data_IF_980328149007
#
_entry.id   IF_980328149007
#
_cell.length_a   1.000
_cell.length_b   1.000
_cell.length_c   1.000
_cell.angle_alpha   90.00
_cell.angle_beta   90.00
_cell.angle_gamma   90.00
#
_symmetry.space_group_name_H-M   'P 1'
#
loop_
_entity.id
_entity.type
_entity.pdbx_description
1 polymer ?
#
# COMPACT_ATOMS: atom_id res chain seq x y z
N UNK A 1 -36.18 57.06 40.71
CA UNK A 1 -37.44 56.84 39.69
C UNK A 1 -36.36 57.80 38.36
N UNK A 2 -35.99 57.81 37.15
CA UNK A 2 -36.13 56.57 36.78
C UNK A 2 -34.46 55.86 36.38
N UNK A 3 -33.90 54.79 36.13
CA UNK A 3 -34.15 53.87 34.99
C UNK A 3 -33.44 54.05 33.23
N UNK A 4 -32.26 53.99 33.37
CA UNK A 4 -32.35 52.46 32.56
C UNK A 4 -31.07 52.19 31.90
N UNK A 5 -30.19 50.94 31.92
CA UNK A 5 -29.30 49.90 31.12
C UNK A 5 -28.57 50.57 30.17
N UNK A 6 -27.71 50.24 30.20
CA UNK A 6 -26.96 49.18 29.25
C UNK A 6 -25.50 49.49 29.11
N UNK A 7 -24.53 48.24 28.98
CA UNK A 7 -23.38 47.58 28.68
C UNK A 7 -23.96 46.42 28.07
N UNK A 8 -23.46 45.64 27.13
CA UNK A 8 -22.92 44.89 26.69
C UNK A 8 -22.36 44.22 25.36
N UNK A 9 -20.81 44.96 25.08
CA UNK A 9 -20.34 45.21 23.49
C UNK A 9 -19.87 43.31 23.49
N UNK A 10 -20.50 42.75 22.89
CA UNK A 10 -20.37 41.14 22.77
C UNK A 10 -19.12 41.20 21.65
N UNK A 11 -17.59 41.79 22.16
CA UNK A 11 -16.68 41.09 21.04
C UNK A 11 -16.31 40.01 21.14
N UNK A 12 -17.06 38.95 20.13
CA UNK A 12 -16.80 38.15 19.54
C UNK A 12 -15.00 37.66 18.69
N UNK A 13 -13.92 37.91 19.61
CA UNK A 13 -12.79 37.59 19.26
C UNK A 13 -12.64 36.00 18.55
N UNK A 14 -13.14 35.75 17.11
CA UNK A 14 -12.71 34.19 16.50
C UNK A 14 -11.27 33.61 16.34
N UNK A 15 -11.31 32.84 16.95
CA UNK A 15 -10.43 32.45 17.18
C UNK A 15 -9.70 31.68 15.81
N UNK A 16 -7.77 32.30 15.40
CA UNK A 16 -7.20 31.69 14.34
C UNK A 16 -6.74 30.41 14.74
N UNK A 17 -6.70 29.62 14.64
CA UNK A 17 -5.71 28.16 14.50
C UNK A 17 -5.34 28.29 13.52
N UNK A 18 -4.06 28.83 13.54
CA UNK A 18 -2.95 28.45 12.12
C UNK A 18 -2.60 27.30 12.35
N UNK A 19 -3.35 26.23 11.97
CA UNK A 19 -2.43 24.82 11.28
C UNK A 19 -1.27 24.72 10.68
N UNK A 20 0.00 24.87 11.09
CA UNK A 20 0.82 24.78 10.17
C UNK A 20 0.82 23.21 9.94
N UNK A 21 0.71 23.24 8.39
CA UNK A 21 0.74 21.44 7.68
C UNK A 21 2.23 21.25 7.45
N UNK A 22 2.86 21.20 8.25
CA UNK A 22 4.57 20.62 7.54
C UNK A 22 4.15 19.41 6.81
N UNK A 23 4.35 19.87 5.16
CA UNK A 23 4.01 19.27 4.10
C UNK A 23 5.72 18.60 4.28
N UNK A 24 6.27 17.74 4.66
CA UNK A 24 7.52 16.84 4.45
C UNK A 24 7.19 16.02 3.05
N UNK A 25 7.03 16.37 2.09
CA UNK A 25 7.07 15.88 0.97
C UNK A 25 8.59 14.94 0.86
N UNK A 26 8.53 13.95 1.64
CA UNK A 26 9.92 12.77 1.83
C UNK A 26 9.83 11.82 0.63
N UNK A 27 10.72 12.30 0.23
CA UNK A 27 11.23 10.99 -1.20
C UNK A 27 11.24 10.07 -0.56
N UNK A 28 9.90 8.77 -1.46
CA UNK A 28 10.69 7.41 -1.27
C UNK A 28 10.02 6.65 -0.38
N UNK A 29 8.60 6.40 -0.52
CA UNK A 29 7.84 5.64 0.18
C UNK A 29 6.29 5.42 0.45
N UNK A 30 5.58 4.38 0.27
CA UNK A 30 4.23 4.59 0.30
C UNK A 30 4.12 5.02 2.06
N UNK A 31 3.12 5.93 2.05
CA UNK A 31 2.90 6.23 3.52
C UNK A 31 1.20 5.32 4.03
N UNK A 32 1.41 5.21 5.10
CA UNK A 32 0.72 4.46 6.02
C UNK A 32 -0.66 5.34 6.00
N UNK A 33 -1.88 4.76 5.16
CA UNK A 33 -3.28 5.56 5.46
C UNK A 33 -4.33 5.05 6.75
N UNK A 34 -5.02 5.37 7.44
CA UNK A 34 -6.03 4.76 8.77
C UNK A 34 -4.40 4.02 9.64
N UNK A 35 -5.19 4.13 11.06
CA UNK A 35 -4.51 3.38 12.30
C UNK A 35 -4.05 1.87 11.84
N UNK A 36 -4.73 1.25 11.38
CA UNK A 36 -4.27 0.16 11.46
C UNK A 36 -2.44 -0.24 10.21
N UNK A 37 -2.33 0.60 9.44
CA UNK A 37 -1.14 0.80 8.33
C UNK A 37 -0.43 1.91 9.47
N UNK A 38 -0.84 2.69 9.65
CA UNK A 38 0.04 3.45 10.53
C UNK A 38 0.92 2.60 12.01
N UNK A 39 -0.20 1.51 12.73
CA UNK A 39 0.62 0.34 13.41
C UNK A 39 1.47 -0.01 12.82
N UNK A 40 1.38 -0.86 11.66
CA UNK A 40 2.04 -1.82 11.30
C UNK A 40 3.06 -1.04 10.85
N UNK A 41 3.51 0.17 10.12
CA UNK A 41 4.77 1.55 9.80
C UNK A 41 5.11 1.32 10.74
N UNK A 42 4.90 0.93 12.34
CA UNK A 42 5.90 1.08 13.21
C UNK A 42 7.18 -0.10 13.47
N UNK A 43 6.46 -1.16 13.21
CA UNK A 43 7.88 -1.88 12.99
C UNK A 43 8.13 -3.05 11.70
N UNK A 44 9.40 -3.32 11.53
CA UNK A 44 9.81 -3.95 10.27
C UNK A 44 9.41 -4.90 9.76
N UNK A 45 8.99 -5.43 10.96
CA UNK A 45 8.30 -6.76 11.15
C UNK A 45 7.34 -7.06 11.16
N UNK A 46 6.15 -6.11 11.12
CA UNK A 46 4.82 -5.81 10.81
C UNK A 46 4.05 -6.56 9.67
N UNK A 47 4.76 -6.81 8.67
CA UNK A 47 4.45 -7.38 7.19
C UNK A 47 5.36 -8.74 7.22
N UNK A 48 5.93 -8.77 7.79
CA UNK A 48 7.00 -9.98 7.65
C UNK A 48 6.21 -11.47 7.84
N UNK A 49 6.32 -12.88 7.04
CA UNK A 49 5.85 -13.66 7.07
C UNK A 49 4.03 -13.57 6.45
N UNK A 50 3.77 -12.50 5.67
CA UNK A 50 2.36 -12.94 5.05
C UNK A 50 2.22 -12.77 3.79
N UNK A 51 1.51 -13.24 3.22
CA UNK A 51 0.91 -13.71 1.93
C UNK A 51 -0.26 -13.10 1.57
N UNK A 52 0.06 -12.89 0.15
CA UNK A 52 -1.44 -11.72 -0.07
C UNK A 52 -1.26 -12.11 -1.73
N UNK A 53 -2.52 -11.99 -2.34
CA UNK A 53 -3.34 -12.89 -3.76
C UNK A 53 -3.67 -11.12 -4.28
N UNK A 54 -3.45 -10.70 -5.16
CA UNK A 54 -4.45 -9.60 -5.86
C UNK A 54 -5.18 -10.29 -6.05
N UNK A 55 -6.66 -9.35 -5.90
CA UNK A 55 -7.95 -9.68 -6.33
C UNK A 55 -8.63 -8.56 -7.16
N UNK A 56 -7.96 -7.69 -7.12
CA UNK A 56 -8.52 -6.67 -7.92
C UNK A 56 -7.36 -5.42 -8.15
N UNK A 57 -7.78 -4.54 -9.34
CA UNK A 57 -7.06 -3.98 -9.75
C UNK A 57 -7.99 -2.88 -10.64
N UNK A 58 -8.08 -1.95 -10.21
CA UNK A 58 -9.02 -0.40 -10.75
C UNK A 58 -7.92 0.47 -11.10
N UNK A 59 -8.66 0.65 -12.40
CA UNK A 59 -7.37 1.71 -13.12
C UNK A 59 -8.06 3.55 -12.59
N UNK A 60 -7.89 4.27 -12.89
CA UNK A 60 -8.17 5.83 -12.44
C UNK A 60 -9.10 5.64 -13.09
N UNK A 61 -10.37 6.24 -12.92
CA UNK A 61 -12.12 6.27 -13.45
C UNK A 61 -12.83 5.05 -13.04
N UNK A 62 -12.16 4.30 -12.09
CA UNK A 62 -12.62 3.20 -11.46
C UNK A 62 -12.85 1.55 -12.68
N UNK A 63 -12.87 2.22 -14.00
CA UNK A 63 -12.32 0.90 -14.47
C UNK A 63 -11.55 -0.41 -14.59
N UNK A 64 -12.09 -1.67 -14.57
CA UNK A 64 -11.05 -2.36 -13.65
C UNK A 64 -10.23 -3.46 -14.86
N UNK A 65 -9.16 -3.27 -14.73
CA UNK A 65 -8.11 -4.09 -15.24
C UNK A 65 -8.41 -5.75 -15.21
N UNK A 66 -8.58 -6.86 -16.30
CA UNK A 66 -7.96 -7.88 -15.91
C UNK A 66 -7.09 -8.49 -15.41
N UNK A 67 -7.32 -9.34 -14.08
CA UNK A 67 -6.06 -9.84 -13.56
C UNK A 67 -5.83 -11.29 -13.87
N UNK A 68 -5.51 -12.33 -15.05
CA UNK A 68 -5.70 -13.48 -15.45
C UNK A 68 -4.99 -14.07 -14.34
N UNK A 69 -5.09 -15.70 -14.06
CA UNK A 69 -4.42 -16.29 -13.36
C UNK A 69 -3.15 -17.08 -14.48
N UNK A 70 -2.12 -17.79 -13.78
CA UNK A 70 -1.35 -18.56 -14.75
C UNK A 70 -2.12 -19.63 -15.33
N UNK A 71 -1.26 -20.26 -16.34
CA UNK A 71 -1.50 -21.59 -16.91
C UNK A 71 -2.12 -22.72 -16.10
N UNK A 72 -1.38 -22.27 -14.88
CA UNK A 72 -1.76 -23.55 -13.76
C UNK A 72 -2.38 -23.27 -12.90
N UNK A 73 -3.40 -21.94 -13.21
CA UNK A 73 -4.66 -21.47 -12.28
C UNK A 73 -3.68 -20.50 -11.15
N UNK A 74 -2.99 -20.16 -11.30
CA UNK A 74 -2.17 -19.59 -9.85
C UNK A 74 -2.16 -18.09 -9.99
N UNK A 75 -2.81 -17.18 -9.05
CA UNK A 75 -3.16 -15.83 -9.01
C UNK A 75 -1.94 -15.26 -8.58
N UNK A 76 -1.66 -13.96 -8.66
CA UNK A 76 -0.50 -13.10 -8.94
C UNK A 76 -0.92 -12.58 -7.10
N UNK A 77 0.86 -12.63 -6.95
CA UNK A 77 0.97 -13.38 -5.38
C UNK A 77 2.06 -12.00 -5.00
N UNK A 78 1.94 -11.73 -3.62
CA UNK A 78 2.83 -10.85 -3.18
C UNK A 78 3.28 -11.36 -1.84
N UNK A 79 4.27 -12.03 -1.55
CA UNK A 79 4.91 -12.65 0.00
C UNK A 79 5.65 -11.50 0.56
N UNK A 80 5.74 -10.76 1.79
CA UNK A 80 6.79 -10.52 2.48
C UNK A 80 7.39 -11.67 3.89
N UNK A 81 8.55 -11.70 3.71
CA UNK A 81 9.47 -12.28 4.11
C UNK A 81 10.85 -11.67 4.81
N UNK A 82 11.00 -12.04 6.44
CA UNK A 82 12.02 -11.90 6.78
C UNK A 82 12.99 -13.00 7.44
N UNK A 83 14.20 -13.15 7.12
CA UNK A 83 15.24 -13.91 7.40
C UNK A 83 16.50 -13.14 8.16
N UNK A 84 15.77 -13.42 9.30
CA UNK A 84 17.27 -12.41 10.21
C UNK A 84 17.17 -10.64 9.83
N UNK A 85 17.93 -10.22 9.16
CA UNK A 85 17.85 -9.11 8.86
C UNK A 85 17.35 -8.05 7.59
N UNK A 86 17.23 -9.53 6.42
CA UNK A 86 16.41 -9.42 5.06
C UNK A 86 15.26 -9.13 5.25
N UNK A 87 14.85 -8.29 4.34
CA UNK A 87 13.60 -8.25 4.19
C UNK A 87 13.17 -8.22 2.70
N UNK A 88 12.18 -9.50 2.12
CA UNK A 88 12.26 -9.40 0.76
C UNK A 88 10.77 -9.89 0.69
N UNK A 89 10.49 -9.48 -0.88
CA UNK A 89 9.33 -9.57 -1.20
C UNK A 89 9.29 -11.05 -2.36
N UNK A 90 8.24 -11.35 -2.36
CA UNK A 90 8.28 -12.72 -3.88
C UNK A 90 7.33 -12.94 -4.26
N UNK A 91 6.55 -13.68 -5.70
CA UNK A 91 5.37 -13.79 -5.78
C UNK A 91 5.25 -14.18 -7.29
N UNK A 92 4.13 -14.56 -7.98
CA UNK A 92 3.57 -14.26 -8.87
C UNK A 92 2.95 -12.95 -9.69
N UNK A 93 3.79 -12.83 -10.70
CA UNK A 93 3.88 -11.05 -11.32
C UNK A 93 2.44 -11.54 -12.59
N UNK A 94 1.79 -12.56 -12.91
CA UNK A 94 1.30 -12.99 -13.98
C UNK A 94 1.64 -13.83 -14.87
N UNK A 95 2.98 -13.60 -15.05
CA UNK A 95 3.51 -14.71 -16.20
C UNK A 95 4.96 -14.96 -15.18
N UNK A 96 5.73 -14.26 -14.83
CA UNK A 96 6.94 -14.91 -13.89
C UNK A 96 7.28 -15.10 -12.42
N UNK A 97 7.96 -15.70 -11.84
CA UNK A 97 8.01 -14.98 -10.26
C UNK A 97 9.15 -14.45 -10.71
N UNK A 98 9.17 -12.84 -9.36
CA UNK A 98 9.48 -12.05 -8.99
C UNK A 98 9.79 -12.09 -7.90
N UNK A 99 11.74 -11.56 -7.14
CA UNK A 99 12.00 -11.31 -6.21
C UNK A 99 12.75 -10.01 -6.00
N UNK A 100 12.59 -9.41 -4.71
CA UNK A 100 12.59 -8.41 -4.33
C UNK A 100 12.81 -7.78 -2.88
N UNK A 101 13.42 -6.59 -2.68
CA UNK A 101 13.38 -5.97 -1.56
C UNK A 101 12.20 -5.36 -0.51
N UNK A 102 11.73 -5.25 0.35
CA UNK A 102 10.98 -4.46 1.04
C UNK A 102 11.41 -3.78 1.92
N UNK A 103 11.27 -2.41 2.76
CA UNK A 103 11.38 -1.23 3.84
C UNK A 103 10.41 -1.02 4.11
N UNK A 104 9.95 -1.55 5.89
CA UNK A 104 9.30 -0.33 6.42
C UNK A 104 9.89 0.12 7.57
N UNK A 105 9.94 1.52 7.25
CA UNK A 105 10.86 2.47 7.95
C UNK A 105 10.54 4.20 7.73
N UNK A 106 10.58 4.25 9.08
CA UNK A 106 10.14 5.68 8.99
C UNK A 106 8.76 5.95 8.96
N UNK A 107 7.87 5.32 9.13
CA UNK A 107 6.36 5.05 8.85
C UNK A 107 6.34 5.09 7.25
N UNK A 108 6.94 4.59 6.16
CA UNK A 108 6.86 4.34 5.10
C UNK A 108 7.21 3.07 4.28
N UNK A 109 6.65 2.24 3.67
CA UNK A 109 6.73 1.32 3.10
C UNK A 109 7.58 1.26 1.97
N UNK A 110 8.40 0.64 1.45
CA UNK A 110 9.21 1.13 0.01
C UNK A 110 9.23 0.04 -0.21
N UNK A 111 9.15 -1.04 -1.33
CA UNK A 111 9.46 -1.91 -2.51
C UNK A 111 10.16 -1.79 -3.60
N UNK A 112 10.87 -2.32 -3.57
CA UNK A 112 12.19 -2.45 -5.26
C UNK A 112 12.11 -4.08 -5.24
N UNK A 113 12.00 -4.11 -6.37
CA UNK A 113 11.11 -5.30 -6.99
C UNK A 113 11.69 -5.72 -8.31
N UNK A 114 13.18 -5.94 -8.58
CA UNK A 114 14.21 -5.43 -9.95
C UNK A 114 13.86 -6.88 -10.61
N UNK A 115 13.82 -7.96 -9.80
CA UNK A 115 14.69 -9.33 -10.08
C UNK A 115 12.99 -10.10 -10.54
N UNK A 116 13.15 -10.74 -12.30
CA UNK A 116 11.52 -11.21 -12.00
C UNK A 116 12.68 -12.48 -13.34
N UNK A 117 12.45 -14.01 -13.35
CA UNK A 117 12.98 -14.69 -13.90
C UNK A 117 12.67 -14.32 -15.86
N UNK A 118 12.97 -14.76 -16.50
CA UNK A 118 12.49 -14.94 -18.57
C UNK A 118 11.69 -15.87 -19.03
N UNK A 119 10.53 -16.50 -18.78
CA UNK A 119 9.80 -17.08 -19.57
C UNK A 119 9.34 -16.56 -20.62
N UNK A 120 8.76 -16.79 -21.96
CA UNK A 120 8.26 -16.62 -22.81
C UNK A 120 6.69 -16.61 -22.24
N UNK A 121 6.25 -15.55 -22.34
CA UNK A 121 4.73 -15.15 -21.79
C UNK A 121 3.79 -15.02 -23.13
N UNK A 122 2.85 -16.05 -23.26
CA UNK A 122 1.93 -15.90 -24.29
C UNK A 122 0.52 -15.89 -23.77
N UNK A 123 -0.60 -14.83 -24.15
CA UNK A 123 -0.30 -14.60 -25.30
C UNK A 123 0.78 -13.04 -24.41
N UNK A 124 1.08 -12.34 -25.57
CA UNK A 124 1.84 -10.65 -25.48
C UNK A 124 1.42 -9.86 -24.13
N UNK A 125 0.02 -10.02 -23.49
CA UNK A 125 -0.25 -9.20 -22.64
C UNK A 125 -0.22 -9.77 -21.37
N UNK A 126 0.23 -10.42 -21.47
CA UNK A 126 0.90 -11.14 -20.09
C UNK A 126 1.92 -10.91 -19.60
N UNK A 127 2.64 -10.26 -20.39
CA UNK A 127 4.17 -9.85 -20.58
C UNK A 127 4.41 -8.34 -20.07
N UNK A 128 3.11 -7.97 -20.39
CA UNK A 128 2.58 -6.43 -20.30
C UNK A 128 1.82 -6.69 -18.87
N UNK A 129 1.11 -7.26 -18.74
CA UNK A 129 0.55 -7.52 -17.27
C UNK A 129 1.67 -7.56 -16.09
N UNK A 130 2.69 -7.94 -15.89
CA UNK A 130 4.16 -8.49 -15.11
C UNK A 130 4.70 -7.08 -15.67
N UNK A 131 5.09 -6.30 -16.19
CA UNK A 131 5.48 -5.36 -16.03
C UNK A 131 4.87 -4.40 -15.88
N UNK A 132 3.45 -4.28 -16.00
CA UNK A 132 2.36 -3.23 -15.33
C UNK A 132 2.76 -3.10 -13.42
N UNK A 133 2.54 -4.75 -13.11
CA UNK A 133 2.50 -4.79 -11.65
C UNK A 133 3.51 -4.77 -11.30
N UNK A 134 5.24 -5.28 -11.60
CA UNK A 134 6.22 -4.47 -11.34
C UNK A 134 6.46 -3.15 -10.87
N UNK A 135 6.15 -2.59 -11.95
CA UNK A 135 6.32 -0.91 -11.65
C UNK A 135 5.08 -0.47 -11.13
N UNK A 136 3.75 -1.18 -10.49
CA UNK A 136 2.73 -0.68 -9.46
C UNK A 136 3.30 -0.85 -8.05
N UNK A 137 4.03 -1.82 -7.76
CA UNK A 137 4.74 -2.13 -6.87
C UNK A 137 5.45 -1.23 -6.31
N UNK A 138 6.33 -0.44 -7.33
CA UNK A 138 7.53 0.80 -6.93
C UNK A 138 6.79 2.33 -6.79
N UNK A 139 5.73 2.30 -7.45
CA UNK A 139 4.82 3.30 -7.48
C UNK A 139 3.42 3.48 -6.13
N UNK A 140 3.70 2.92 -5.72
CA UNK A 140 2.63 3.16 -4.49
C UNK A 140 3.35 4.62 -3.84
N UNK A 141 1.70 5.04 -3.92
CA UNK A 141 2.11 6.46 -2.63
C UNK A 141 1.31 6.31 -1.84
N UNK A 142 0.42 5.32 -1.68
CA UNK A 142 -0.46 5.18 0.29
C UNK A 142 -0.82 3.43 0.24
N UNK A 143 -0.87 3.20 1.57
CA UNK A 143 -1.22 1.73 1.63
C UNK A 143 -2.13 1.97 2.77
N UNK A 144 -3.35 1.15 2.93
CA UNK A 144 -4.10 0.78 3.99
C UNK A 144 -4.20 -0.80 4.67
N UNK A 145 -4.23 -1.00 5.94
CA UNK A 145 -4.67 -2.84 6.11
C UNK A 145 -6.05 -2.29 7.00
N UNK A 146 -6.57 -4.01 6.63
CA UNK A 146 -8.10 -3.70 7.39
C UNK A 146 -8.00 -3.63 9.39
N UNK A 147 -7.04 -4.09 9.47
CA UNK A 147 -6.91 -4.30 11.06
C UNK A 147 -5.07 -4.18 11.05
N UNK A 148 -4.55 -4.06 12.21
CA UNK A 148 -3.45 -3.67 12.68
C UNK A 148 -2.58 -5.00 13.25
N UNK A 149 -3.26 -6.02 13.79
CA UNK A 149 -2.95 -7.66 13.96
C UNK A 149 -2.92 -8.24 13.05
N UNK A 150 -4.26 -8.72 12.70
CA UNK A 150 -3.79 -9.98 11.26
C UNK A 150 -4.89 -9.50 10.24
N UNK A 151 -4.03 -8.21 9.56
CA UNK A 151 -4.99 -8.10 8.64
C UNK A 151 -5.67 -8.97 7.41
N UNK A 152 -6.84 -8.99 6.95
CA UNK A 152 -6.81 -9.83 5.83
C UNK A 152 -7.10 -9.13 4.47
N UNK A 153 -7.15 -7.58 4.09
CA UNK A 153 -6.73 -7.05 3.10
C UNK A 153 -6.07 -5.51 3.50
N UNK A 154 -5.18 -5.67 2.08
CA UNK A 154 -4.69 -4.89 2.23
C UNK A 154 -4.36 -3.79 0.58
N UNK A 155 -4.89 -2.55 0.58
CA UNK A 155 -4.82 -1.89 -0.25
C UNK A 155 -3.07 -0.75 -0.40
N UNK A 156 -2.91 -1.56 -1.70
CA UNK A 156 -2.27 -0.10 -2.43
C UNK A 156 -2.58 1.09 -3.49
N UNK A 157 -2.35 2.34 -3.24
CA UNK A 157 -3.02 3.45 -4.03
C UNK A 157 -1.89 3.71 -4.52
N UNK A 158 -1.94 3.99 -5.84
CA UNK A 158 -0.70 3.88 -6.73
C UNK A 158 -0.26 5.72 -6.96
N UNK A 159 0.53 6.12 -7.15
CA UNK A 159 1.03 7.56 -7.51
C UNK A 159 0.31 7.83 -8.69
N UNK A 160 -0.13 7.35 -9.75
CA UNK A 160 -0.93 6.83 -11.23
C UNK A 160 -2.22 6.85 -10.68
N UNK A 161 -3.31 6.93 -9.79
CA UNK A 161 -4.82 6.62 -9.84
C UNK A 161 -5.07 5.45 -9.66
N UNK A 162 -3.74 4.33 -10.24
CA UNK A 162 -4.88 3.13 -9.90
C UNK A 162 -4.80 1.96 -8.14
N UNK A 163 -5.43 1.43 -7.97
CA UNK A 163 -5.81 0.93 -7.08
C UNK A 163 -5.67 -0.63 -7.00
N UNK A 164 -4.77 -0.88 -6.65
CA UNK A 164 -4.62 -2.31 -6.29
C UNK A 164 -5.37 -3.50 -4.70
N UNK A 165 -6.02 -4.18 -4.92
CA UNK A 165 -6.94 -4.75 -3.55
C UNK A 165 -6.23 -6.30 -3.30
N UNK A 166 -6.01 -6.18 -1.94
CA UNK A 166 -5.38 -8.02 -2.02
C UNK A 166 -5.90 -8.77 -0.76
N UNK A 167 -5.78 -9.27 -0.65
CA UNK A 167 -6.58 -10.34 0.11
C UNK A 167 -5.76 -11.29 1.28
N UNK A 168 -5.08 -11.77 2.13
CA UNK A 168 -4.07 -12.37 2.77
C UNK A 168 -4.74 -14.04 2.53
N UNK A 169 -3.29 -14.33 2.28
CA UNK A 169 -3.41 -15.79 2.15
C UNK A 169 -3.05 -16.62 3.20
N UNK A 170 -2.79 -17.97 2.63
CA UNK A 170 -1.89 -19.02 3.44
C UNK A 170 -0.65 -18.10 3.87
N UNK A 171 0.19 -17.72 5.13
CA UNK A 171 1.31 -17.59 5.35
C UNK A 171 1.75 -18.32 5.33
N UNK A 172 3.84 -17.77 4.74
CA UNK A 172 4.52 -18.72 4.78
C UNK A 172 5.09 -19.18 6.19
N UNK A 173 5.64 -20.15 6.27
CA UNK A 173 5.70 -20.88 7.96
C UNK A 173 7.31 -19.63 8.45
N UNK A 174 7.22 -19.64 9.57
CA UNK A 174 7.99 -18.89 10.29
C UNK A 174 9.63 -19.56 10.34
N UNK A 175 10.75 -18.96 9.81
CA UNK A 175 11.75 -19.62 9.32
C UNK A 175 12.30 -19.76 11.59
#
# INVERSE_FOLDING_TARGET
MPTLLSPHGRLLCLALLTAALAGCAGTGGARPEGAAAASAATSKDSLAQTSWELVRWAQPGGALRDIPHGDNGEPIRLTFLAQGKQYQVNGFSGCNRYTGTYKLERNKLVIDAPASTRMACVPAERAKLEADYLRALRAIDTFTLDSGGAPRHLTFNLRGGDVLEFERRQDPPTP
#
